data_IF_630014586764
#
_entry.id   IF_630014586764
#
_cell.length_a   1.000
_cell.length_b   1.000
_cell.length_c   1.000
_cell.angle_alpha   90.00
_cell.angle_beta   90.00
_cell.angle_gamma   90.00
#
_symmetry.space_group_name_H-M   'P 1'
#
loop_
_entity.id
_entity.type
_entity.pdbx_description
1 polymer ?
#
# COMPACT_ATOMS: atom_id res chain seq x y z
N UNK A 1 -18.76 -6.74 17.51
CA UNK A 1 -18.03 -6.69 16.65
C UNK A 1 -17.00 -7.07 17.87
N UNK A 2 -16.26 -8.60 17.38
CA UNK A 2 -14.74 -8.81 18.20
C UNK A 2 -13.47 -8.17 17.40
N UNK A 3 -12.41 -8.78 17.73
CA UNK A 3 -11.19 -8.75 17.50
C UNK A 3 -11.19 -9.60 15.71
N UNK A 4 -10.80 -9.13 14.80
CA UNK A 4 -11.24 -10.04 13.77
C UNK A 4 -12.36 -10.78 13.14
N UNK A 5 -13.29 -10.00 13.76
CA UNK A 5 -14.96 -9.72 12.12
C UNK A 5 -13.92 -8.60 11.54
N UNK A 6 -14.87 -9.00 10.70
CA UNK A 6 -15.77 -8.18 9.50
C UNK A 6 -16.72 -8.07 8.97
N UNK A 7 -17.63 -6.74 8.40
CA UNK A 7 -18.76 -7.02 7.85
C UNK A 7 -18.60 -6.65 6.20
N UNK A 8 -19.22 -7.56 5.65
CA UNK A 8 -19.21 -7.56 4.25
C UNK A 8 -20.77 -6.48 3.65
N UNK A 9 -20.76 -6.67 2.38
CA UNK A 9 -21.38 -5.47 1.75
C UNK A 9 -22.66 -6.37 1.94
N UNK A 10 -23.26 -7.41 2.21
CA UNK A 10 -24.59 -8.51 2.36
C UNK A 10 -24.81 -8.39 3.79
N UNK A 11 -23.82 -7.87 4.96
CA UNK A 11 -24.00 -7.66 6.22
C UNK A 11 -24.71 -6.73 6.61
N UNK A 12 -25.03 -5.44 5.52
CA UNK A 12 -25.53 -4.08 6.30
C UNK A 12 -26.79 -3.94 5.65
N UNK A 13 -27.28 -3.10 6.73
CA UNK A 13 -29.34 -2.86 7.01
C UNK A 13 -29.27 -1.82 6.55
N UNK A 14 -30.12 -2.67 5.33
CA UNK A 14 -30.70 -1.53 3.91
C UNK A 14 -31.68 -0.73 4.17
N UNK A 15 -32.13 0.54 4.18
CA UNK A 15 -33.11 1.20 4.52
C UNK A 15 -33.87 1.23 3.03
N UNK A 16 -35.20 1.24 3.23
CA UNK A 16 -36.06 1.34 2.12
C UNK A 16 -35.89 1.83 1.22
N UNK A 17 -35.98 1.36 -0.43
CA UNK A 17 -35.75 1.84 -1.47
C UNK A 17 -34.18 1.87 -1.65
N UNK A 18 -33.81 1.79 -1.18
CA UNK A 18 -32.11 1.78 -1.08
C UNK A 18 -31.51 0.16 -2.22
N UNK A 19 -30.99 -0.21 -2.82
CA UNK A 19 -30.23 -1.37 -3.24
C UNK A 19 -28.87 -1.62 -3.90
N UNK A 20 -28.12 -2.38 -3.31
CA UNK A 20 -27.22 -2.32 -3.73
C UNK A 20 -26.02 -3.10 -5.07
N UNK A 21 -25.95 -2.11 -5.93
CA UNK A 21 -25.99 -2.43 -7.39
C UNK A 21 -25.02 -3.92 -7.70
N UNK A 22 -23.76 -3.66 -6.65
CA UNK A 22 -23.23 -4.88 -6.78
C UNK A 22 -23.49 -6.40 -6.41
N UNK A 23 -24.20 -6.91 -5.76
CA UNK A 23 -25.29 -7.78 -5.34
C UNK A 23 -26.55 -7.96 -6.03
N UNK A 24 -26.60 -6.77 -7.08
CA UNK A 24 -27.41 -7.11 -8.35
C UNK A 24 -26.85 -8.18 -9.48
N UNK A 25 -25.61 -8.35 -9.83
CA UNK A 25 -24.87 -9.12 -10.75
C UNK A 25 -24.90 -10.51 -10.03
N UNK A 26 -25.89 -11.58 -10.40
CA UNK A 26 -26.53 -12.82 -10.20
C UNK A 26 -25.32 -13.68 -9.31
N UNK A 27 -24.00 -13.06 -8.69
CA UNK A 27 -22.62 -13.83 -8.22
C UNK A 27 -22.70 -13.14 -6.86
N UNK A 28 -23.68 -13.14 -6.12
CA UNK A 28 -23.41 -12.59 -4.94
C UNK A 28 -21.97 -12.79 -4.32
N UNK A 29 -21.59 -13.72 -4.02
CA UNK A 29 -21.02 -14.29 -3.25
C UNK A 29 -19.09 -13.09 -4.06
N UNK A 30 -19.10 -13.36 -5.44
CA UNK A 30 -17.97 -13.14 -6.01
C UNK A 30 -18.28 -11.44 -6.00
N UNK A 31 -19.11 -10.69 -5.31
CA UNK A 31 -19.38 -9.17 -5.27
C UNK A 31 -19.28 -8.68 -3.90
N UNK A 32 -19.08 -9.81 -2.63
CA UNK A 32 -19.80 -9.27 -1.28
C UNK A 32 -18.05 -8.92 -0.78
N UNK A 33 -18.09 -7.69 -0.82
CA UNK A 33 -16.94 -7.53 -0.24
C UNK A 33 -16.74 -7.12 0.81
N UNK A 34 -15.69 -6.94 1.62
CA UNK A 34 -15.19 -6.86 3.50
C UNK A 34 -15.28 -5.06 2.89
N UNK A 35 -15.72 -3.88 3.92
CA UNK A 35 -15.96 -2.55 4.03
C UNK A 35 -15.03 -2.47 5.01
N UNK A 36 -15.57 -3.12 6.36
CA UNK A 36 -14.83 -3.04 7.78
C UNK A 36 -14.23 -4.16 8.38
N UNK A 37 -13.27 -3.90 8.90
CA UNK A 37 -12.33 -5.14 9.48
C UNK A 37 -11.58 -4.47 10.89
N UNK A 38 -12.22 -5.29 11.60
CA UNK A 38 -11.84 -4.93 13.06
C UNK A 38 -10.13 -5.71 13.93
N UNK A 39 -9.33 -4.48 13.62
CA UNK A 39 -8.23 -5.03 14.18
C UNK A 39 -7.16 -5.10 14.75
N UNK A 40 -6.58 -5.30 15.66
CA UNK A 40 -5.83 -4.55 17.12
C UNK A 40 -5.16 -3.92 16.64
N UNK A 41 -4.84 -2.92 17.20
CA UNK A 41 -3.59 -1.94 16.82
C UNK A 41 -2.42 -1.92 16.53
N UNK A 42 -1.95 -2.08 15.64
CA UNK A 42 -0.77 -2.67 15.44
C UNK A 42 0.34 -1.12 16.32
N UNK A 43 1.21 -1.76 17.15
CA UNK A 43 1.80 -0.73 17.94
C UNK A 43 3.48 -1.02 17.21
N UNK A 44 3.90 0.40 16.45
CA UNK A 44 4.90 0.17 15.72
C UNK A 44 5.72 0.85 16.98
N UNK A 45 6.42 -0.20 17.50
CA UNK A 45 7.66 0.16 18.14
C UNK A 45 8.27 0.48 17.27
N UNK A 46 8.59 1.99 17.68
CA UNK A 46 10.17 2.78 16.95
C UNK A 46 10.85 1.79 16.82
N UNK A 47 11.23 1.33 15.59
CA UNK A 47 12.83 0.63 15.15
C UNK A 47 13.32 1.59 15.10
N UNK A 48 14.56 1.64 16.26
CA UNK A 48 15.69 2.36 16.28
C UNK A 48 16.58 2.15 14.51
N UNK A 49 16.43 3.05 13.92
CA UNK A 49 17.85 2.31 12.75
C UNK A 49 18.66 2.36 13.29
N UNK A 50 19.33 1.22 13.84
CA UNK A 50 20.66 0.91 14.12
C UNK A 50 21.35 0.41 12.72
N UNK A 51 21.16 1.04 11.89
CA UNK A 51 21.86 0.99 10.73
C UNK A 51 22.62 1.56 10.26
N UNK A 52 24.03 0.77 10.79
CA UNK A 52 25.30 1.54 10.83
C UNK A 52 25.77 2.50 9.86
N UNK A 53 25.55 4.28 10.18
CA UNK A 53 26.00 5.10 9.37
C UNK A 53 27.21 5.01 8.46
N UNK A 54 27.13 4.86 7.40
CA UNK A 54 28.83 4.31 6.02
C UNK A 54 29.61 5.32 6.74
N UNK A 55 30.32 5.06 6.76
CA UNK A 55 32.09 6.50 7.02
C UNK A 55 31.87 7.01 5.55
N UNK A 56 31.55 8.66 6.18
CA UNK A 56 32.01 9.57 5.59
C UNK A 56 33.16 9.41 4.25
N UNK A 57 32.80 9.25 3.05
CA UNK A 57 34.08 9.18 2.08
C UNK A 57 34.10 10.23 1.73
N UNK A 58 35.47 10.86 2.39
CA UNK A 58 35.97 12.42 1.33
C UNK A 58 35.55 12.35 0.35
N UNK A 59 34.43 12.71 -0.43
CA UNK A 59 34.88 12.80 -1.61
C UNK A 59 36.10 14.11 -2.09
N UNK A 60 37.19 13.70 -2.41
CA UNK A 60 38.06 13.96 -2.86
C UNK A 60 37.59 14.65 -4.29
N UNK A 61 37.41 15.83 -4.26
CA UNK A 61 37.11 16.57 -5.61
C UNK A 61 37.56 16.98 -6.95
N UNK A 62 36.56 16.18 -7.79
CA UNK A 62 36.64 17.08 -8.93
C UNK A 62 37.85 17.02 -9.84
N UNK A 63 38.78 16.23 -10.40
CA UNK A 63 39.28 16.88 -11.65
C UNK A 63 39.94 15.68 -12.44
N UNK A 64 39.29 16.09 -13.82
CA UNK A 64 39.83 15.06 -14.78
C UNK A 64 38.85 14.23 -15.49
N UNK A 65 38.50 14.71 -16.77
CA UNK A 65 38.29 14.31 -18.26
C UNK A 65 36.58 13.91 -18.58
N UNK A 66 36.24 14.63 -18.99
CA UNK A 66 35.04 14.51 -19.94
C UNK A 66 35.52 14.40 -21.27
N UNK A 67 35.69 13.08 -21.49
CA UNK A 67 35.70 12.70 -23.40
C UNK A 67 34.92 11.19 -23.40
N UNK A 68 34.14 10.97 -24.47
CA UNK A 68 33.84 11.43 -25.10
C UNK A 68 32.02 10.80 -25.59
N UNK A 69 31.82 11.81 -26.16
CA UNK A 69 30.36 11.81 -26.83
C UNK A 69 30.61 10.47 -27.72
N UNK A 70 30.24 9.54 -27.51
CA UNK A 70 29.88 7.96 -28.53
C UNK A 70 28.51 8.43 -29.40
N UNK A 71 29.37 8.89 -30.63
CA UNK A 71 28.09 9.32 -31.67
C UNK A 71 27.62 7.79 -32.33
N UNK A 72 26.10 7.67 -32.53
CA UNK A 72 25.34 6.82 -32.73
C UNK A 72 23.73 7.71 -33.45
N UNK A 73 24.05 8.32 -34.61
CA UNK A 73 23.22 8.93 -35.39
C UNK A 73 23.85 9.03 -37.32
N UNK A 74 23.42 7.73 -37.53
CA UNK A 74 22.75 7.30 -38.95
C UNK A 74 22.98 5.52 -39.37
#
# INVERSE_FOLDING_TARGET
LELGDHISLTGLDMPKGVTLTALTHGDIEAHDQSVVAVQEAKIMAEVEDDAPVAPETEVVGDDADAEADDKGDK
#
